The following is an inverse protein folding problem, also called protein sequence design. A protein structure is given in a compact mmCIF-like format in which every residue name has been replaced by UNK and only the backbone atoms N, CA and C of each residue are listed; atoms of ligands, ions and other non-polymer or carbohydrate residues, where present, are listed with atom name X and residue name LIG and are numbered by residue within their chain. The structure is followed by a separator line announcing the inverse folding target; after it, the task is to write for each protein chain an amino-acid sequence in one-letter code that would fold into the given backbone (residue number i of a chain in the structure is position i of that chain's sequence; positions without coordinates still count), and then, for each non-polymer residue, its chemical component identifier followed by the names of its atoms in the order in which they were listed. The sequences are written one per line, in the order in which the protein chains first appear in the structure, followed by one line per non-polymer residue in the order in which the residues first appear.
data_IF_838542412569
#
_entry.id   IF_838542412569
#
_cell.length_a   1.000
_cell.length_b   1.000
_cell.length_c   1.000
_cell.angle_alpha   90.00
_cell.angle_beta   90.00
_cell.angle_gamma   90.00
#
_symmetry.space_group_name_H-M   'P 1'
#
loop_
_entity.id
_entity.type
_entity.pdbx_description
1 polymer ?
#
# COMPACT_ATOMS: atom_id res chain seq x y z
N UNK A 1 22.01 82.25 1.33
CA UNK A 1 20.83 81.38 1.58
C UNK A 1 19.57 82.16 2.08
N UNK A 2 18.43 82.48 1.26
CA UNK A 2 17.45 83.17 1.24
C UNK A 2 16.00 81.96 2.11
N UNK A 3 15.71 83.06 2.97
CA UNK A 3 14.65 82.19 4.22
C UNK A 3 13.70 81.28 3.40
N UNK A 4 13.35 81.84 2.21
CA UNK A 4 12.28 80.74 1.32
C UNK A 4 13.10 79.49 0.97
N UNK A 5 14.21 79.37 0.41
CA UNK A 5 15.32 78.23 0.28
C UNK A 5 15.91 77.42 1.56
N UNK A 6 15.18 78.06 2.76
CA UNK A 6 15.69 77.20 4.47
C UNK A 6 14.51 76.62 4.55
N UNK A 7 13.18 77.27 3.75
CA UNK A 7 12.25 76.76 4.54
C UNK A 7 11.79 75.32 3.39
N UNK A 8 11.94 75.67 2.49
CA UNK A 8 11.52 74.31 0.97
C UNK A 8 12.99 73.05 1.93
N UNK A 9 14.04 73.65 2.15
CA UNK A 9 14.88 72.42 2.69
C UNK A 9 14.22 72.06 3.86
N UNK A 10 13.78 72.45 4.67
CA UNK A 10 13.26 72.04 5.96
C UNK A 10 12.01 70.93 5.78
N UNK A 11 11.22 71.87 4.79
CA UNK A 11 10.08 70.78 4.40
C UNK A 11 10.44 69.30 3.80
N UNK A 12 11.33 68.67 3.16
CA UNK A 12 12.07 68.08 2.07
C UNK A 12 12.63 67.19 3.01
N UNK A 13 13.33 67.95 3.97
CA UNK A 13 14.09 66.88 5.33
C UNK A 13 12.88 66.26 5.91
N UNK A 14 11.94 66.83 6.41
CA UNK A 14 10.56 66.44 7.02
C UNK A 14 10.14 65.56 5.85
N UNK A 15 9.84 65.22 4.78
CA UNK A 15 9.84 64.77 3.78
C UNK A 15 10.37 63.45 3.61
N UNK A 16 11.62 63.40 3.71
CA UNK A 16 12.20 62.49 3.43
C UNK A 16 12.15 61.15 4.59
N UNK A 17 12.13 62.31 6.28
CA UNK A 17 11.95 61.47 7.41
C UNK A 17 10.87 60.64 7.19
N UNK A 18 9.11 60.98 7.29
CA UNK A 18 7.88 60.51 7.06
C UNK A 18 8.48 59.69 6.36
N UNK A 19 8.78 59.74 5.00
CA UNK A 19 9.01 58.65 3.78
C UNK A 19 9.73 57.49 4.38
N UNK A 20 11.32 57.89 4.98
CA UNK A 20 11.66 56.81 5.93
C UNK A 20 10.86 55.84 6.92
N UNK A 21 9.96 56.71 7.55
CA UNK A 21 9.35 56.13 8.70
C UNK A 21 7.77 54.97 7.46
N UNK A 22 7.79 55.44 6.74
CA UNK A 22 7.10 54.81 6.06
C UNK A 22 7.74 53.25 5.72
N UNK A 23 8.92 53.28 5.15
CA UNK A 23 9.45 52.00 5.24
C UNK A 23 9.72 51.47 5.74
N UNK A 24 10.09 51.97 7.35
CA UNK A 24 9.96 50.87 8.41
C UNK A 24 8.59 50.60 8.92
N UNK A 25 7.24 50.71 9.35
CA UNK A 25 6.11 50.52 8.91
C UNK A 25 5.87 49.69 7.76
N UNK A 26 6.18 49.58 6.88
CA UNK A 26 5.81 48.53 5.66
C UNK A 26 6.44 47.26 6.11
N UNK A 27 8.43 47.87 6.57
CA UNK A 27 8.83 46.72 6.62
C UNK A 27 8.04 45.36 7.79
N UNK A 28 7.38 46.25 9.14
CA UNK A 28 6.81 46.10 10.15
C UNK A 28 5.80 45.07 10.07
N UNK A 29 4.99 45.49 8.90
CA UNK A 29 3.56 45.11 8.59
C UNK A 29 3.60 43.94 7.64
N UNK A 30 4.96 43.68 6.99
CA UNK A 30 5.32 42.95 6.13
C UNK A 30 5.67 41.45 6.87
N UNK A 31 6.35 41.96 8.03
CA UNK A 31 6.64 41.03 9.05
C UNK A 31 5.61 40.35 9.65
N UNK A 32 5.00 40.82 10.30
CA UNK A 32 3.41 40.91 11.19
C UNK A 32 2.87 39.65 9.93
N UNK A 33 2.77 40.20 9.01
CA UNK A 33 1.67 38.94 7.83
C UNK A 33 2.58 37.76 7.24
N UNK A 34 3.61 37.76 7.24
CA UNK A 34 4.65 36.40 7.55
C UNK A 34 4.42 35.73 8.81
N UNK A 35 4.38 36.25 9.89
CA UNK A 35 4.12 35.69 11.41
C UNK A 35 2.96 35.17 11.14
N UNK A 36 1.66 36.01 11.31
CA UNK A 36 0.53 35.34 11.17
C UNK A 36 0.16 34.66 9.95
N UNK A 37 1.14 34.31 8.62
CA UNK A 37 0.68 32.85 7.79
C UNK A 37 1.98 31.69 8.45
N UNK A 38 2.84 31.92 9.07
CA UNK A 38 3.73 30.96 10.16
C UNK A 38 2.54 30.16 10.98
N UNK A 39 1.99 31.26 11.70
CA UNK A 39 1.17 30.83 12.88
C UNK A 39 -0.09 29.86 11.97
N UNK A 40 -0.61 30.22 10.94
CA UNK A 40 -1.75 29.20 9.99
C UNK A 40 -1.18 27.96 9.90
N UNK A 41 -0.18 27.99 9.44
CA UNK A 41 0.69 26.89 9.14
C UNK A 41 1.33 25.95 10.11
N UNK A 42 1.69 26.37 10.78
CA UNK A 42 1.71 25.55 12.23
C UNK A 42 0.64 25.10 12.36
N UNK A 43 -0.42 25.99 12.82
CA UNK A 43 -1.85 25.43 13.06
C UNK A 43 -2.56 24.18 12.33
N UNK A 44 -2.58 24.28 11.13
CA UNK A 44 -2.35 23.14 9.77
C UNK A 44 -2.02 22.10 10.02
N UNK A 45 -0.37 22.32 10.12
CA UNK A 45 0.14 21.08 10.64
C UNK A 45 -0.49 20.08 11.85
N UNK A 46 -0.85 20.77 13.11
CA UNK A 46 -1.10 20.25 14.22
C UNK A 46 -2.65 19.75 14.24
N UNK A 47 -3.38 19.92 13.37
CA UNK A 47 -4.73 19.49 13.20
C UNK A 47 -4.55 18.38 12.44
N UNK A 48 -3.69 18.14 11.39
CA UNK A 48 -3.55 17.18 10.79
C UNK A 48 -2.95 16.17 10.96
N UNK A 49 -1.92 16.00 11.85
CA UNK A 49 -0.92 15.02 12.72
C UNK A 49 -2.46 14.31 13.38
N UNK A 50 -3.05 15.44 14.08
CA UNK A 50 -3.75 14.43 15.24
C UNK A 50 -5.21 13.49 14.56
N UNK A 51 -5.65 14.21 13.06
CA UNK A 51 -6.50 13.63 12.15
C UNK A 51 -5.97 11.93 11.49
N UNK A 52 -4.34 12.42 11.38
CA UNK A 52 -3.67 11.28 11.07
C UNK A 52 -3.82 9.74 11.61
N UNK A 53 -3.49 10.76 13.02
CA UNK A 53 -3.26 9.06 14.30
C UNK A 53 -4.31 9.07 14.46
N UNK A 54 -5.95 9.35 14.41
CA UNK A 54 -7.05 8.51 14.77
C UNK A 54 -7.72 8.21 13.67
N UNK A 55 -7.12 8.27 11.90
CA UNK A 55 -7.26 7.05 10.82
C UNK A 55 -6.28 5.95 11.27
N UNK A 56 -5.13 6.08 11.67
CA UNK A 56 -4.24 5.16 11.62
C UNK A 56 -4.50 4.39 13.01
N UNK A 57 -5.23 4.71 14.01
CA UNK A 57 -5.80 4.08 14.98
C UNK A 57 -7.07 3.13 14.07
N UNK A 58 -7.95 3.11 13.24
CA UNK A 58 -9.04 2.87 12.62
C UNK A 58 -8.21 1.47 11.77
N UNK A 59 -7.22 2.06 11.06
CA UNK A 59 -6.24 1.43 10.32
C UNK A 59 -5.67 0.50 11.10
N UNK A 60 -5.06 0.66 12.15
CA UNK A 60 -4.89 -0.79 12.96
C UNK A 60 -6.02 -1.66 13.95
N UNK A 61 -6.75 -1.19 14.12
CA UNK A 61 -8.07 -2.12 14.51
C UNK A 61 -8.51 -2.82 13.09
N UNK A 62 -8.54 -2.47 12.12
CA UNK A 62 -8.72 -3.36 10.63
C UNK A 62 -7.51 -4.48 10.93
N UNK A 63 -6.52 -4.03 10.65
CA UNK A 63 -5.47 -5.14 11.05
C UNK A 63 -5.14 -6.55 12.09
N UNK A 64 -5.95 -5.85 12.79
CA UNK A 64 -6.33 -6.69 14.90
C UNK A 64 -7.00 -7.37 14.13
N UNK A 65 -8.37 -6.90 13.87
CA UNK A 65 -9.92 -8.10 13.75
C UNK A 65 -9.07 -8.86 12.47
N UNK A 66 -8.65 -8.40 11.67
CA UNK A 66 -7.64 -9.79 10.66
C UNK A 66 -7.24 -10.68 11.02
N UNK A 67 -6.45 -10.16 11.82
CA UNK A 67 -5.66 -11.14 12.36
C UNK A 67 -5.71 -11.79 13.72
N UNK A 68 -6.72 -11.42 14.54
CA UNK A 68 -7.74 -12.55 15.09
C UNK A 68 -8.51 -13.61 14.79
N UNK A 69 -9.11 -13.25 13.66
CA UNK A 69 -10.42 -13.71 12.28
C UNK A 69 -9.11 -14.95 11.99
N UNK A 70 -8.12 -14.89 11.11
CA UNK A 70 -7.15 -15.57 10.72
C UNK A 70 -6.77 -16.65 11.73
N UNK A 71 -6.28 -16.40 12.77
CA UNK A 71 -6.37 -16.96 13.75
C UNK A 71 -7.13 -17.96 14.43
N UNK A 72 -8.34 -17.66 14.56
CA UNK A 72 -9.61 -18.74 14.83
C UNK A 72 -9.78 -19.32 13.32
N UNK A 73 -9.76 -19.21 12.14
CA UNK A 73 -9.79 -19.97 11.17
C UNK A 73 -8.85 -21.13 11.04
N UNK A 74 -7.72 -20.58 11.54
CA UNK A 74 -6.63 -21.15 11.26
C UNK A 74 -6.43 -22.71 12.32
N UNK A 75 -7.01 -22.06 13.35
CA UNK A 75 -7.18 -23.23 14.07
C UNK A 75 -8.51 -24.22 13.68
N UNK A 76 -9.14 -23.88 12.91
CA UNK A 76 -10.58 -24.56 13.35
C UNK A 76 -9.85 -25.63 11.45
N UNK A 77 -9.54 -25.00 10.55
CA UNK A 77 -8.59 -25.13 9.61
C UNK A 77 -7.72 -26.66 9.88
N UNK A 78 -6.91 -26.55 10.76
CA UNK A 78 -6.37 -27.38 11.26
C UNK A 78 -6.67 -28.73 11.63
N UNK A 79 -7.48 -28.57 12.87
CA UNK A 79 -8.53 -29.79 13.07
C UNK A 79 -9.12 -29.99 12.18
N UNK A 80 -9.77 -29.90 11.12
CA UNK A 80 -10.49 -30.14 9.76
C UNK A 80 -9.41 -30.82 9.05
N UNK A 81 -8.20 -30.55 9.22
CA UNK A 81 -7.18 -31.27 8.20
C UNK A 81 -6.98 -32.36 8.54
N UNK A 82 -7.08 -32.30 10.02
CA UNK A 82 -6.72 -33.97 10.86
C UNK A 82 -7.99 -34.91 10.99
N UNK A 83 -9.00 -34.54 10.53
CA UNK A 83 -10.23 -35.32 10.42
C UNK A 83 -10.18 -36.02 9.21
N UNK A 84 -10.30 -34.68 8.36
CA UNK A 84 -9.74 -35.06 6.94
C UNK A 84 -9.13 -36.46 6.54
N UNK A 85 -7.58 -36.11 6.98
CA UNK A 85 -6.36 -37.07 6.84
C UNK A 85 -6.99 -38.79 7.42
N UNK A 86 -8.11 -38.50 8.86
CA UNK A 86 -8.37 -39.61 9.48
C UNK A 86 -9.27 -40.61 8.25
N UNK A 87 -10.06 -39.84 8.08
CA UNK A 87 -11.29 -40.21 7.52
C UNK A 87 -10.76 -40.70 5.91
N UNK A 88 -9.71 -40.07 5.21
CA UNK A 88 -8.98 -40.83 3.77
C UNK A 88 -8.06 -42.15 4.64
N UNK A 89 -7.97 -42.41 5.54
CA UNK A 89 -6.78 -43.43 6.10
C UNK A 89 -8.53 -44.79 6.13
N UNK A 90 -9.54 -43.83 7.29
CA UNK A 90 -10.76 -45.09 7.14
C UNK A 90 -11.08 -45.55 5.46
N UNK A 91 -11.38 -44.68 4.69
CA UNK A 91 -11.62 -44.76 3.15
C UNK A 91 -11.06 -45.77 2.83
N UNK A 92 -9.83 -45.65 2.63
CA UNK A 92 -8.45 -46.65 2.25
C UNK A 92 -8.77 -48.37 3.04
N UNK A 93 -8.90 -48.28 4.27
CA UNK A 93 -9.39 -49.39 4.82
C UNK A 93 -10.17 -50.09 4.60
N UNK A 94 -11.71 -49.36 4.21
CA UNK A 94 -12.77 -49.96 3.80
C UNK A 94 -12.76 -50.12 2.55
N UNK A 95 -11.82 -49.76 1.58
CA UNK A 95 -11.64 -50.10 0.38
C UNK A 95 -10.95 -51.94 -0.21
N UNK A 96 -9.72 -52.15 1.15
CA UNK A 96 -9.10 -53.26 1.49
C UNK A 96 -10.52 -54.05 1.60
N UNK A 97 -11.59 -53.90 2.55
CA UNK A 97 -12.20 -54.88 2.75
C UNK A 97 -13.45 -55.26 2.02
N UNK A 98 -13.65 -54.38 1.04
CA UNK A 98 -14.06 -54.78 -0.12
C UNK A 98 -13.84 -55.73 -1.06
N UNK A 99 -12.51 -55.10 -1.06
CA UNK A 99 -11.72 -56.34 -2.20
C UNK A 99 -11.20 -57.54 -1.89
N UNK A 100 -10.89 -58.23 -0.50
CA UNK A 100 -11.19 -59.22 0.13
C UNK A 100 -12.12 -59.90 0.01
N UNK A 101 -13.38 -59.18 0.31
CA UNK A 101 -14.82 -59.75 0.00
C UNK A 101 -14.95 -60.40 -1.30
N UNK A 102 -14.72 -60.19 -1.85
CA UNK A 102 -14.76 -59.91 -3.76
C UNK A 102 -13.94 -61.39 -4.09
N UNK A 103 -12.33 -61.17 -3.92
CA UNK A 103 -11.11 -62.86 -3.71
C UNK A 103 -12.31 -63.22 -2.88
N UNK A 104 -12.43 -63.14 -1.94
CA UNK A 104 -13.28 -64.61 -1.28
C UNK A 104 -14.55 -65.11 -1.68
N UNK A 105 -15.56 -64.26 -2.60
CA UNK A 105 -16.27 -64.79 -3.63
C UNK A 105 -15.95 -65.60 -4.76
N UNK A 106 -15.28 -65.00 -5.44
CA UNK A 106 -14.40 -65.69 -6.39
C UNK A 106 -13.66 -66.82 -5.89
N UNK A 107 -13.05 -67.13 -4.73
CA UNK A 107 -12.46 -68.49 -4.29
C UNK A 107 -13.71 -69.63 -4.28
N UNK A 108 -14.69 -69.38 -3.51
CA UNK A 108 -15.75 -69.51 -2.92
C UNK A 108 -16.44 -69.96 -4.62
N UNK A 109 -16.84 -69.21 -5.55
CA UNK A 109 -17.26 -70.10 -6.50
C UNK A 109 -16.14 -71.09 -7.40
N UNK A 110 -15.12 -71.13 -7.51
CA UNK A 110 -13.64 -71.92 -7.51
C UNK A 110 -14.22 -73.49 -7.33
N UNK A 111 -14.47 -73.26 -5.55
CA UNK A 111 -14.39 -74.23 -5.25
C UNK A 111 -14.99 -75.18 -5.02
N UNK A 112 -16.83 -74.32 -5.36
CA UNK A 112 -18.21 -74.83 -5.85
C UNK A 112 -18.07 -75.91 -7.33
N UNK A 113 -16.96 -74.95 -8.04
CA UNK A 113 -16.77 -75.54 -9.63
C UNK A 113 -15.63 -77.01 -9.56
N UNK A 114 -14.92 -77.11 -8.64
CA UNK A 114 -14.14 -77.94 -8.28
C UNK A 114 -15.05 -79.33 -7.42
N UNK A 115 -15.89 -79.00 -6.38
CA UNK A 115 -16.26 -80.07 -6.15
C UNK A 115 -17.48 -80.29 -6.90
N UNK A 116 -18.16 -80.11 -7.65
CA UNK A 116 -18.90 -80.26 -8.77
C UNK A 116 -17.74 -81.20 -9.73
N UNK A 117 -17.16 -81.40 -10.21
CA UNK A 117 -15.81 -81.91 -10.57
C UNK A 117 -15.45 -83.10 -10.19
N UNK A 118 -14.90 -83.21 -9.12
CA UNK A 118 -14.83 -84.06 -8.16
C UNK A 118 -16.35 -85.20 -8.19
N UNK A 119 -17.49 -84.85 -7.97
CA UNK A 119 -18.64 -85.62 -8.21
C UNK A 119 -19.12 -85.96 -9.30
N UNK A 120 -19.03 -85.23 -10.37
CA UNK A 120 -18.84 -85.96 -12.15
C UNK A 120 -17.79 -87.08 -11.91
N UNK A 121 -16.63 -86.83 -11.50
CA UNK A 121 -15.86 -87.92 -12.17
C UNK A 121 -15.79 -89.37 -10.74
N UNK A 122 -16.63 -89.39 -9.42
CA UNK A 122 -17.12 -89.86 -8.79
C UNK A 122 -18.59 -90.77 -9.42
N UNK A 123 -19.19 -89.92 -9.90
CA UNK A 123 -20.34 -90.69 -10.85
C UNK A 123 -19.87 -91.12 -12.10
N UNK A 124 -18.83 -90.98 -12.81
CA UNK A 124 -17.96 -91.64 -13.80
C UNK A 124 -17.27 -92.76 -13.40
N UNK A 125 -16.71 -92.92 -11.98
CA UNK A 125 -16.03 -94.00 -11.17
C UNK A 125 -16.61 -95.18 -11.27
N UNK A 126 -18.26 -94.73 -10.67
CA UNK A 126 -19.41 -95.33 -10.11
C UNK A 126 -20.18 -96.22 -11.51
N UNK A 127 -19.58 -96.31 -12.63
CA UNK A 127 -20.14 -96.44 -13.58
C UNK A 127 -19.68 -97.98 -14.41
N UNK A 128 -20.70 -98.75 -14.80
CA UNK A 128 -20.90 -99.78 -15.03
C UNK A 128 -19.63 -100.64 -15.50
N UNK A 129 -18.69 -100.04 -16.73
CA UNK A 129 -18.01 -100.80 -17.27
C UNK A 129 -16.36 -100.52 -16.29
N UNK A 130 -16.33 -99.41 -15.86
CA UNK A 130 -14.80 -99.04 -14.70
C UNK A 130 -14.93 -99.85 -13.92
N UNK A 131 -15.80 -100.44 -13.26
CA UNK A 131 -16.40 -101.08 -11.99
C UNK A 131 -15.80 -102.88 -12.33
N UNK A 132 -15.92 -102.87 -13.84
CA UNK A 132 -15.39 -104.31 -14.32
C UNK A 132 -14.18 -104.90 -14.59
N UNK A 133 -13.68 -103.42 -15.08
CA UNK A 133 -11.96 -103.67 -14.91
C UNK A 133 -11.58 -103.50 -13.31
N UNK A 134 -11.74 -102.41 -12.74
CA UNK A 134 -11.16 -102.69 -11.43
C UNK A 134 -11.15 -103.60 -10.62
N UNK A 135 -11.64 -104.45 -10.27
CA UNK A 135 -12.56 -105.20 -9.67
C UNK A 135 -11.59 -106.49 -9.63
N UNK A 136 -10.66 -107.47 -10.55
CA UNK A 136 -10.25 -108.26 -9.93
C UNK A 136 -8.36 -107.85 -9.04
N UNK A 137 -8.41 -106.16 -9.28
CA UNK A 137 -7.05 -105.89 -8.66
C UNK A 137 -7.61 -105.00 -7.00
N UNK A 138 -9.25 -104.76 -7.07
CA UNK A 138 -9.71 -104.82 -5.52
C UNK A 138 -9.87 -105.87 -4.33
N UNK A 139 -9.67 -107.35 -4.87
CA UNK A 139 -9.66 -108.09 -4.08
C UNK A 139 -8.29 -108.49 -3.06
N UNK A 140 -7.36 -107.63 -3.55
CA UNK A 140 -6.18 -108.01 -3.10
C UNK A 140 -5.31 -107.07 -1.86
N UNK A 141 -6.07 -105.83 -1.66
CA UNK A 141 -5.93 -104.39 -1.05
C UNK A 141 -7.22 -104.60 -0.13
N UNK A 142 -8.44 -104.65 0.38
CA UNK A 142 -9.47 -104.30 0.01
C UNK A 142 -9.99 -103.30 1.83
N UNK A 143 -9.24 -104.61 2.85
CA UNK A 143 -9.61 -104.09 4.32
C UNK A 143 -8.76 -103.23 5.12
N UNK A 144 -7.32 -103.19 4.81
CA UNK A 144 -6.44 -102.40 5.61
C UNK A 144 -6.40 -101.17 4.78
N UNK A 145 -5.84 -100.92 3.41
CA UNK A 145 -6.42 -99.65 2.34
C UNK A 145 -7.47 -99.23 3.08
N UNK A 146 -8.88 -99.70 3.06
CA UNK A 146 -10.47 -99.26 2.84
C UNK A 146 -10.28 -98.55 4.53
N UNK A 147 -9.95 -98.78 5.68
CA UNK A 147 -9.92 -98.72 7.10
C UNK A 147 -8.79 -97.16 7.10
N UNK A 148 -7.34 -97.35 6.25
CA UNK A 148 -6.62 -96.30 7.04
C UNK A 148 -7.01 -94.83 5.96
N UNK A 149 -7.93 -95.02 4.68
CA UNK A 149 -8.51 -94.12 3.68
C UNK A 149 -9.25 -93.52 4.26
N UNK A 150 -10.16 -94.19 5.12
CA UNK A 150 -11.43 -93.21 5.69
C UNK A 150 -11.15 -92.61 7.04
N UNK A 151 -10.02 -93.35 7.87
CA UNK A 151 -9.50 -92.08 9.10
C UNK A 151 -8.72 -91.31 8.40
N UNK A 152 -8.11 -91.04 7.07
CA UNK A 152 -7.28 -89.77 6.66
C UNK A 152 -8.10 -89.04 6.21
N UNK A 153 -9.75 -89.48 5.55
CA UNK A 153 -10.82 -88.69 5.26
C UNK A 153 -11.49 -87.89 6.80
N UNK A 154 -11.13 -88.59 7.33
CA UNK A 154 -12.13 -88.40 8.86
C UNK A 154 -11.34 -87.42 9.31
N UNK A 155 -9.55 -87.55 9.54
CA UNK A 155 -9.29 -86.45 9.76
C UNK A 155 -9.19 -85.13 9.16
N UNK A 156 -8.95 -85.35 7.55
CA UNK A 156 -8.91 -84.29 6.70
C UNK A 156 -10.51 -83.34 7.04
N UNK A 157 -11.57 -84.18 7.09
CA UNK A 157 -12.46 -83.64 6.88
C UNK A 157 -13.16 -82.57 8.16
N UNK A 158 -12.51 -83.23 9.43
CA UNK A 158 -12.51 -82.68 10.98
C UNK A 158 -11.39 -81.62 10.40
N UNK A 159 -10.43 -81.11 9.86
CA UNK A 159 -8.90 -80.11 9.54
C UNK A 159 -10.28 -79.26 8.68
N UNK A 160 -10.62 -79.30 7.98
CA UNK A 160 -11.49 -78.41 7.01
C UNK A 160 -12.78 -78.17 7.79
N UNK A 161 -13.16 -78.61 9.01
CA UNK A 161 -14.27 -77.84 9.56
C UNK A 161 -13.72 -76.81 10.65
N UNK A 162 -12.72 -77.29 11.07
CA UNK A 162 -12.04 -76.66 12.14
C UNK A 162 -11.75 -74.89 10.73
N UNK A 163 -10.75 -75.12 9.83
CA UNK A 163 -10.72 -74.37 9.25
C UNK A 163 -11.59 -73.00 8.41
N UNK A 164 -12.92 -74.04 8.51
CA UNK A 164 -14.20 -72.92 7.63
C UNK A 164 -15.00 -72.59 8.89
N UNK A 165 -15.11 -73.32 10.69
CA UNK A 165 -14.89 -72.10 11.55
C UNK A 165 -14.23 -71.19 11.71
N UNK A 166 -12.76 -71.23 11.40
CA UNK A 166 -11.96 -70.21 11.60
C UNK A 166 -11.63 -69.08 10.70
N UNK A 167 -12.24 -69.28 9.23
CA UNK A 167 -12.98 -68.62 8.03
C UNK A 167 -13.94 -67.60 8.78
N UNK A 168 -15.06 -68.11 9.72
CA UNK A 168 -16.27 -67.74 9.90
C UNK A 168 -16.13 -66.36 10.98
N UNK A 169 -15.49 -66.94 11.96
CA UNK A 169 -15.38 -66.37 13.02
C UNK A 169 -14.30 -64.98 12.53
N UNK A 170 -13.60 -65.08 11.47
CA UNK A 170 -12.57 -63.88 10.93
C UNK A 170 -13.34 -63.15 10.14
N UNK A 171 -14.50 -63.75 9.51
CA UNK A 171 -15.23 -62.82 8.68
C UNK A 171 -16.38 -62.50 9.28
N UNK A 172 -17.03 -62.69 10.39
CA UNK A 172 -17.78 -61.98 11.37
C UNK A 172 -16.48 -60.89 11.89
N UNK A 173 -15.58 -60.85 12.40
CA UNK A 173 -14.70 -60.10 13.33
C UNK A 173 -14.55 -58.70 11.92
N UNK A 174 -14.59 -59.41 10.20
CA UNK A 174 -14.25 -58.68 9.53
C UNK A 174 -15.51 -57.37 9.33
N UNK A 175 -16.40 -58.07 9.24
CA UNK A 175 -17.71 -57.47 9.27
C UNK A 175 -18.10 -56.20 10.25
N UNK A 176 -18.14 -56.76 11.57
CA UNK A 176 -17.87 -56.07 12.70
C UNK A 176 -17.02 -54.70 12.80
N UNK A 177 -16.10 -54.93 11.92
CA UNK A 177 -14.67 -54.32 11.70
C UNK A 177 -15.34 -53.00 10.71
N UNK A 178 -15.78 -53.50 9.86
CA UNK A 178 -16.54 -52.40 8.57
C UNK A 178 -17.60 -51.87 9.12
N UNK A 179 -18.19 -52.53 9.47
CA UNK A 179 -19.58 -51.20 10.20
C UNK A 179 -19.09 -50.21 11.25
N UNK A 180 -17.97 -50.73 11.73
CA UNK A 180 -17.80 -49.43 12.94
C UNK A 180 -16.71 -48.24 12.21
N UNK A 181 -16.16 -49.00 10.78
CA UNK A 181 -15.51 -47.72 10.03
C UNK A 181 -16.34 -46.77 9.53
N UNK A 182 -17.37 -47.77 8.64
CA UNK A 182 -18.51 -46.82 7.89
C UNK A 182 -19.42 -45.82 8.91
N UNK A 183 -19.45 -46.21 10.54
CA UNK A 183 -19.94 -45.57 11.26
C UNK A 183 -19.02 -44.18 11.39
N UNK A 184 -17.56 -44.15 11.61
CA UNK A 184 -16.72 -43.47 11.52
C UNK A 184 -16.66 -42.29 11.04
N UNK A 185 -16.53 -43.45 9.54
CA UNK A 185 -16.69 -42.24 7.94
C UNK A 185 -17.88 -41.32 8.13
N UNK A 186 -19.16 -42.07 8.71
CA UNK A 186 -20.30 -41.01 8.57
C UNK A 186 -20.04 -39.98 9.68
N UNK A 187 -19.50 -39.60 10.78
CA UNK A 187 -19.19 -39.30 11.92
C UNK A 187 -17.85 -38.25 11.01
N UNK A 188 -16.89 -38.61 10.94
CA UNK A 188 -15.83 -37.28 9.78
C UNK A 188 -16.60 -37.03 9.39
N UNK A 189 -17.61 -37.13 8.25
CA UNK A 189 -17.86 -36.38 7.23
C UNK A 189 -18.89 -35.14 7.81
N UNK A 190 -19.88 -35.60 8.56
CA UNK A 190 -20.49 -34.72 9.25
C UNK A 190 -19.79 -33.31 10.62
N UNK A 191 -18.77 -34.42 10.81
CA UNK A 191 -17.88 -32.83 11.34
C UNK A 191 -16.95 -31.67 10.59
N UNK A 192 -16.64 -32.25 9.52
CA UNK A 192 -16.26 -31.62 8.15
C UNK A 192 -17.04 -30.64 7.57
N UNK A 193 -18.46 -30.94 7.62
CA UNK A 193 -19.28 -29.91 7.19
C UNK A 193 -19.56 -29.20 8.29
N UNK A 194 -19.51 -29.43 9.55
CA UNK A 194 -19.33 -28.42 10.44
C UNK A 194 -18.32 -27.38 10.74
N UNK A 195 -16.47 -27.90 10.38
CA UNK A 195 -15.96 -27.20 10.29
C UNK A 195 -16.26 -26.12 9.38
N UNK A 196 -16.66 -27.05 7.99
CA UNK A 196 -16.91 -25.78 6.83
C UNK A 196 -17.83 -24.58 6.83
N UNK A 197 -18.82 -25.09 7.98
CA UNK A 197 -20.05 -23.85 8.15
C UNK A 197 -19.60 -22.87 9.27
N UNK A 198 -18.68 -23.63 10.46
CA UNK A 198 -17.98 -22.39 11.12
C UNK A 198 -16.55 -21.56 10.20
N UNK A 199 -16.14 -21.91 9.64
CA UNK A 199 -14.81 -21.14 8.67
C UNK A 199 -15.78 -20.38 8.49
N UNK A 200 -16.79 -20.53 7.46
CA UNK A 200 -17.76 -19.76 6.48
C UNK A 200 -18.46 -18.52 7.21
N UNK A 201 -19.19 -18.65 8.56
CA UNK A 201 -19.44 -17.97 9.46
C UNK A 201 -18.59 -17.03 10.04
N UNK A 202 -17.04 -17.61 10.68
CA UNK A 202 -15.87 -16.55 11.18
C UNK A 202 -15.45 -15.69 9.62
N UNK A 203 -15.55 -16.00 8.12
CA UNK A 203 -15.57 -15.31 6.83
C UNK A 203 -16.33 -14.13 7.26
N UNK A 204 -18.21 -14.67 7.37
CA UNK A 204 -19.21 -13.33 6.94
C UNK A 204 -18.64 -12.40 8.43
N UNK A 205 -18.64 -13.03 9.59
CA UNK A 205 -18.54 -11.73 10.44
C UNK A 205 -17.45 -11.18 10.46
N UNK A 206 -15.65 -11.60 10.06
CA UNK A 206 -14.84 -10.51 9.79
C UNK A 206 -15.60 -9.90 8.39
N UNK A 207 -16.00 -9.96 7.05
CA UNK A 207 -16.65 -9.22 6.41
C UNK A 207 -17.24 -8.22 6.89
N UNK A 208 -17.95 -8.29 7.59
CA UNK A 208 -19.32 -7.19 8.34
C UNK A 208 -18.40 -6.39 9.30
N UNK A 209 -17.81 -7.12 10.22
CA UNK A 209 -16.66 -6.26 10.97
C UNK A 209 -15.86 -4.88 10.32
N UNK A 210 -14.68 -5.92 9.71
CA UNK A 210 -13.98 -4.56 8.49
C UNK A 210 -14.79 -3.85 7.78
N UNK A 211 -16.11 -4.26 7.53
CA UNK A 211 -17.05 -3.28 6.35
C UNK A 211 -17.74 -2.09 7.62
N UNK A 212 -17.90 -2.26 8.66
CA UNK A 212 -18.12 -1.47 9.80
C UNK A 212 -17.07 -0.37 10.00
N UNK A 213 -15.62 -1.46 10.15
CA UNK A 213 -14.60 -0.24 10.55
C UNK A 213 -14.66 0.69 9.33
N UNK A 214 -14.31 0.16 8.08
CA UNK A 214 -14.23 1.10 7.12
C UNK A 214 -15.12 1.98 6.46
N UNK A 215 -16.12 2.21 7.14
CA UNK A 215 -17.50 2.56 6.76
C UNK A 215 -17.19 3.79 7.94
N UNK A 216 -17.12 3.37 9.57
CA UNK A 216 -16.53 4.35 10.60
C UNK A 216 -14.98 5.29 9.77
N UNK A 217 -14.26 5.23 9.11
CA UNK A 217 -13.16 5.54 8.55
C UNK A 217 -13.01 6.11 7.50
N UNK A 218 -14.41 6.10 6.28
CA UNK A 218 -14.76 7.20 5.44
C UNK A 218 -15.26 8.31 6.15
N UNK A 219 -16.35 7.96 6.90
CA UNK A 219 -17.12 8.83 7.26
C UNK A 219 -16.29 10.12 8.27
N UNK A 220 -15.45 9.46 9.17
CA UNK A 220 -14.42 10.25 9.74
C UNK A 220 -13.26 10.74 8.60
N UNK A 221 -12.73 10.60 7.98
CA UNK A 221 -12.02 11.12 6.49
C UNK A 221 -13.10 12.34 5.83
N UNK A 222 -14.42 11.96 5.69
CA UNK A 222 -15.70 13.27 5.28
C UNK A 222 -15.42 13.99 6.01
N UNK A 223 -15.59 13.75 7.15
CA UNK A 223 -15.55 14.67 8.66
C UNK A 223 -14.76 15.56 8.87
N UNK A 224 -14.00 14.64 8.69
CA UNK A 224 -12.19 15.59 8.70
C UNK A 224 -12.49 16.40 7.75
N UNK A 225 -12.87 16.59 6.54
CA UNK A 225 -12.78 17.26 5.13
C UNK A 225 -13.08 18.47 5.72
N UNK A 226 -14.26 18.56 6.37
CA UNK A 226 -14.87 19.69 6.54
C UNK A 226 -14.95 20.42 8.30
N UNK A 227 -14.69 19.51 9.02
CA UNK A 227 -13.96 19.74 10.31
C UNK A 227 -12.76 20.40 10.08
N UNK A 228 -12.21 20.19 9.96
CA UNK A 228 -10.23 20.31 9.63
C UNK A 228 -10.50 22.04 9.27
N UNK A 229 -11.12 22.64 7.80
CA UNK A 229 -11.69 23.28 7.17
C UNK A 229 -12.33 24.50 8.29
N UNK A 230 -13.37 23.78 9.14
CA UNK A 230 -13.67 24.84 9.86
C UNK A 230 -12.57 25.00 10.67
N UNK A 231 -12.37 24.13 11.68
CA UNK A 231 -11.23 24.90 13.05
C UNK A 231 -10.16 25.52 12.06
N UNK A 232 -9.65 25.16 10.90
CA UNK A 232 -8.59 26.17 10.10
C UNK A 232 -8.96 27.67 9.96
N UNK A 233 -10.60 27.97 9.36
CA UNK A 233 -10.87 28.58 9.27
C UNK A 233 -10.89 29.69 10.37
N UNK A 234 -11.26 28.79 11.65
CA UNK A 234 -11.16 29.71 13.02
C UNK A 234 -10.22 30.10 13.49
N UNK A 235 -8.96 29.37 13.33
CA UNK A 235 -7.70 29.90 13.99
C UNK A 235 -7.28 30.80 13.39
N UNK A 236 -7.39 30.78 11.65
CA UNK A 236 -7.00 31.82 10.75
C UNK A 236 -7.52 33.19 11.13
N UNK A 237 -8.89 32.73 11.22
CA UNK A 237 -9.35 34.30 12.05
C UNK A 237 -9.37 34.73 13.93
N UNK A 238 -8.69 33.78 14.20
CA UNK A 238 -8.74 34.77 15.91
C UNK A 238 -7.22 34.95 15.59
N UNK A 239 -6.33 34.51 14.65
CA UNK A 239 -4.65 34.71 14.48
C UNK A 239 -4.84 35.98 14.14
N UNK A 240 -5.90 36.53 12.82
CA UNK A 240 -5.86 37.30 12.03
C UNK A 240 -6.62 38.39 13.29
N UNK A 241 -7.35 38.02 14.00
CA UNK A 241 -7.80 39.43 14.97
C UNK A 241 -7.39 39.53 15.68
N UNK A 242 -5.89 39.08 16.65
CA UNK A 242 -5.00 39.37 17.18
C UNK A 242 -3.63 40.56 16.54
N UNK A 243 -3.90 40.35 15.32
CA UNK A 243 -2.85 40.92 14.65
C UNK A 243 -3.47 42.37 13.57
N UNK A 244 -4.73 42.19 13.77
CA UNK A 244 -5.39 42.98 13.01
C UNK A 244 -5.65 44.55 13.68
N UNK A 245 -5.27 45.10 14.77
CA UNK A 245 -5.33 45.90 15.80
C UNK A 245 -3.82 46.49 15.17
N UNK A 246 -2.97 45.87 14.78
CA UNK A 246 -1.40 46.83 14.71
C UNK A 246 -1.50 47.26 13.37
N UNK A 247 -1.81 45.93 12.57
CA UNK A 247 -1.88 46.40 10.74
C UNK A 247 -2.65 47.71 10.69
N UNK A 248 -3.73 47.68 11.32
CA UNK A 248 -5.00 48.78 10.81
C UNK A 248 -3.81 50.07 11.62
N UNK A 249 -3.31 50.46 12.72
CA UNK A 249 -3.04 50.76 13.34
C UNK A 249 -1.53 51.59 12.09
N UNK A 250 -0.60 50.40 11.80
CA UNK A 250 0.39 51.04 10.76
C UNK A 250 -0.27 51.64 9.41
N UNK A 251 -1.63 50.98 8.86
CA UNK A 251 -1.72 51.86 7.88
C UNK A 251 -2.66 53.19 7.50
N UNK A 252 -3.34 53.46 9.42
CA UNK A 252 -3.89 54.49 9.50
C UNK A 252 -2.39 55.74 9.77
N UNK A 253 -1.51 55.17 10.69
CA UNK A 253 0.26 55.99 9.75
C UNK A 253 0.22 56.38 8.92
N UNK A 254 0.41 55.36 7.83
CA UNK A 254 1.13 55.41 6.75
C UNK A 254 0.16 56.15 5.54
N UNK A 255 -0.96 56.19 6.28
CA UNK A 255 -2.59 56.84 5.22
C UNK A 255 -2.21 58.78 5.88
N UNK A 256 -1.73 58.28 7.19
CA UNK A 256 -1.30 59.69 7.75
C UNK A 256 0.34 60.82 7.36
N UNK A 257 0.66 60.12 7.13
CA UNK A 257 1.76 60.28 6.69
C UNK A 257 1.91 60.12 5.26
N UNK A 258 1.33 59.64 4.56
CA UNK A 258 0.64 59.94 3.26
C UNK A 258 0.23 61.28 2.77
N UNK A 259 -0.86 61.61 3.61
CA UNK A 259 -1.65 62.94 3.66
C UNK A 259 -0.77 64.40 3.72
N UNK A 260 0.43 64.15 5.33
CA UNK A 260 1.19 65.21 5.16
C UNK A 260 2.03 65.26 4.22
N UNK A 261 2.84 64.40 3.66
CA UNK A 261 3.59 64.57 2.49
C UNK A 261 3.03 64.87 1.26
N UNK A 262 1.44 64.80 1.00
CA UNK A 262 0.78 65.46 0.02
C UNK A 262 0.67 67.28 0.07
N UNK A 263 0.19 67.67 1.88
CA UNK A 263 -0.29 68.60 2.01
C UNK A 263 0.04 69.73 2.55
N UNK A 264 1.53 69.24 3.03
CA UNK A 264 2.49 70.35 4.00
C UNK A 264 3.54 70.19 3.57
N UNK A 265 4.33 68.85 3.01
CA UNK A 265 5.37 69.08 1.65
C UNK A 265 5.40 69.37 0.58
N UNK A 266 4.35 69.19 -0.02
CA UNK A 266 4.16 69.76 -1.18
C UNK A 266 4.50 68.87 -2.31
N UNK A 267 4.92 67.71 -1.63
CA UNK A 267 5.83 66.71 -2.97
C UNK A 267 4.94 65.82 -3.29
N UNK A 268 4.71 65.57 -4.64
CA UNK A 268 3.68 64.86 -5.87
C UNK A 268 4.46 63.23 -5.59
N UNK A 269 3.62 62.75 -5.42
CA UNK A 269 3.65 61.45 -5.14
C UNK A 269 5.23 60.60 -6.12
N UNK A 270 5.13 60.83 -7.85
CA UNK A 270 6.15 60.47 -8.51
C UNK A 270 7.64 60.75 -8.31
N UNK A 271 7.84 61.89 -6.93
CA UNK A 271 9.14 62.38 -6.34
C UNK A 271 9.66 62.10 -5.05
N UNK A 272 8.58 60.94 -4.76
CA UNK A 272 8.49 60.87 -2.97
C UNK A 272 9.12 59.44 -3.06
N UNK A 273 10.87 59.35 -3.28
CA UNK A 273 11.41 58.62 -2.72
C UNK A 273 12.95 59.29 -2.28
N UNK A 274 13.61 58.24 -1.19
CA UNK A 274 14.52 58.83 -0.22
C UNK A 274 15.68 59.15 -1.03
N UNK A 275 15.53 58.90 -2.14
CA UNK A 275 17.08 58.81 -3.07
C UNK A 275 16.54 60.40 -4.14
N UNK A 276 15.40 60.68 -4.55
CA UNK A 276 15.16 61.85 -5.27
C UNK A 276 15.37 62.77 -3.91
N UNK A 277 14.43 62.68 -3.22
CA UNK A 277 14.63 64.24 -2.10
C UNK A 277 15.83 64.59 -1.20
N UNK A 278 16.57 63.02 -1.20
CA UNK A 278 18.06 63.28 -1.01
C UNK A 278 19.22 64.43 -2.48
N UNK A 279 18.63 64.03 -3.09
CA UNK A 279 19.32 64.75 -4.26
C UNK A 279 19.15 66.13 -4.34
N UNK A 280 17.43 66.36 -4.58
CA UNK A 280 16.58 67.34 -4.39
C UNK A 280 16.99 68.42 -2.92
N UNK A 281 17.74 68.15 -2.00
CA UNK A 281 18.24 68.47 -0.56
C UNK A 281 19.11 69.13 -0.86
N UNK A 282 20.23 68.41 -1.12
CA UNK A 282 21.60 68.18 -1.61
C UNK A 282 21.75 69.92 -3.03
N UNK A 283 21.03 70.10 -4.05
CA UNK A 283 20.90 70.59 -4.72
C UNK A 283 20.63 71.95 -3.99
N UNK A 284 19.31 72.10 -3.46
CA UNK A 284 18.89 73.47 -2.42
C UNK A 284 20.09 73.94 -1.64
N UNK A 285 20.95 72.67 -0.86
CA UNK A 285 22.21 73.05 0.42
C UNK A 285 23.29 73.34 -0.93
N UNK A 286 23.34 73.19 -1.67
CA UNK A 286 24.74 73.90 -2.34
C UNK A 286 24.57 74.48 -3.10
N UNK A 287 23.54 75.45 -2.75
CA UNK A 287 23.15 76.55 -3.66
C UNK A 287 22.77 76.23 -5.70
N UNK A 288 22.46 74.95 -6.06
CA UNK A 288 22.43 74.76 -7.67
C UNK A 288 21.10 74.99 -7.93
N UNK A 289 20.36 75.16 -6.88
CA UNK A 289 19.00 75.77 -6.89
C UNK A 289 18.21 76.49 -6.04
N UNK A 290 17.58 77.21 -6.76
CA UNK A 290 16.74 78.46 -5.78
C UNK A 290 15.23 77.80 -5.40
N UNK A 291 14.54 77.19 -5.66
CA UNK A 291 13.65 76.63 -5.67
C UNK A 291 13.34 74.94 -6.33
N UNK A 292 12.30 74.41 -5.34
CA UNK A 292 12.11 72.86 -5.65
C UNK A 292 11.35 72.76 -7.75
N UNK A 293 11.32 73.67 -8.91
CA UNK A 293 11.00 73.33 -9.54
C UNK A 293 12.27 73.52 -10.67
N UNK A 294 13.13 74.26 -10.00
CA UNK A 294 14.49 74.23 -10.31
C UNK A 294 15.29 72.81 -10.14
N UNK A 295 15.20 72.36 -8.88
CA UNK A 295 16.06 70.97 -7.89
C UNK A 295 15.59 69.97 -8.97
N UNK A 296 14.56 69.66 -9.31
CA UNK A 296 13.63 68.86 -10.19
C UNK A 296 13.92 68.65 -11.68
N UNK A 297 14.25 69.76 -12.08
CA UNK A 297 14.83 70.09 -13.48
C UNK A 297 16.66 69.54 -13.57
N UNK A 298 17.00 70.22 -12.40
CA UNK A 298 18.32 69.55 -12.02
C UNK A 298 18.34 68.03 -12.38
N UNK A 299 17.25 67.17 -11.27
CA UNK A 299 17.39 65.88 -11.26
C UNK A 299 16.84 65.23 -12.36
N UNK A 300 15.87 65.46 -13.15
CA UNK A 300 15.66 64.81 -14.46
C UNK A 300 17.05 64.95 -15.50
N UNK A 301 17.29 65.87 -15.78
CA UNK A 301 18.60 66.62 -16.06
C UNK A 301 20.19 65.02 -15.91
N UNK A 302 20.18 65.03 -15.03
CA UNK A 302 21.14 63.88 -14.33
C UNK A 302 20.80 62.80 -14.48
N UNK A 303 19.40 62.19 -14.20
CA UNK A 303 18.89 60.88 -14.55
C UNK A 303 18.62 60.60 -15.85
N UNK A 304 18.57 61.56 -17.24
CA UNK A 304 19.04 61.14 -18.40
C UNK A 304 20.32 61.37 -18.98
N UNK A 305 21.20 61.63 -18.44
CA UNK A 305 22.88 61.64 -18.58
C UNK A 305 23.07 60.12 -17.76
N UNK A 306 22.35 59.96 -16.64
CA UNK A 306 22.95 58.62 -16.50
C UNK A 306 22.08 57.40 -17.17
N UNK A 307 21.37 57.83 -17.50
CA UNK A 307 20.48 56.62 -18.64
C UNK A 307 20.88 56.39 -20.02
N UNK A 308 21.97 57.56 -20.49
CA UNK A 308 22.60 57.75 -21.51
C UNK A 308 24.02 57.32 -21.55
N UNK A 309 24.73 57.23 -20.62
CA UNK A 309 25.55 56.51 -20.09
C UNK A 309 25.33 54.80 -19.87
N UNK A 310 24.39 54.86 -19.23
CA UNK A 310 23.88 52.92 -19.00
C UNK A 310 23.53 52.56 -20.25
N UNK A 311 23.16 53.18 -21.45
CA UNK A 311 22.93 52.57 -22.65
C UNK A 311 23.69 52.71 -23.34
N UNK A 312 24.86 53.47 -23.68
CA UNK A 312 26.01 53.35 -23.84
C UNK A 312 26.69 52.36 -23.58
N UNK A 313 26.93 51.56 -22.58
CA UNK A 313 27.69 50.77 -21.60
C UNK A 313 27.28 49.86 -21.98
N UNK A 314 25.34 49.23 -22.00
CA UNK A 314 24.88 48.13 -22.85
C UNK A 314 25.40 47.86 -23.77
N UNK A 315 25.34 49.33 -24.64
CA UNK A 315 25.79 48.70 -26.61
C UNK A 315 27.25 48.31 -26.72
N UNK A 316 28.33 49.09 -25.39
CA UNK A 316 29.62 48.50 -25.82
C UNK A 316 29.78 47.24 -24.95
N UNK A 317 28.77 46.61 -24.08
CA UNK A 317 28.93 45.25 -24.13
C UNK A 317 28.38 44.30 -24.53
N UNK A 318 27.71 44.85 -25.41
CA UNK A 318 26.76 44.18 -26.52
C UNK A 318 28.22 43.88 -27.44
N UNK A 319 28.62 44.59 -28.22
CA UNK A 319 29.83 44.83 -29.27
C UNK A 319 31.33 43.66 -28.50
N UNK A 320 31.38 43.79 -27.26
CA UNK A 320 32.31 43.26 -27.12
C UNK A 320 32.07 41.53 -27.07
N UNK A 321 30.81 41.54 -26.40
CA UNK A 321 30.00 40.21 -26.66
C UNK A 321 29.86 39.63 -28.10
N UNK A 322 29.89 39.99 -28.97
CA UNK A 322 30.14 39.99 -30.17
C UNK A 322 31.07 39.64 -30.82
N UNK A 323 32.71 40.65 -30.33
CA UNK A 323 33.60 40.10 -30.48
C UNK A 323 33.97 39.23 -30.40
N UNK A 324 33.91 39.02 -28.91
CA UNK A 324 34.32 37.28 -28.22
C UNK A 324 33.42 36.50 -29.14
N UNK A 325 32.46 36.38 -29.34
CA UNK A 325 31.59 35.08 -30.23
C UNK A 325 32.65 35.08 -31.48
N UNK A 326 32.85 35.96 -32.41
CA UNK A 326 33.99 35.84 -33.49
C UNK A 326 35.01 35.66 -33.20
N UNK A 327 35.39 36.06 -31.98
CA UNK A 327 36.75 35.19 -31.73
C UNK A 327 36.79 33.54 -31.53
N UNK A 328 35.89 33.29 -30.48
CA UNK A 328 35.80 31.99 -30.51
C UNK A 328 35.44 31.25 -31.55
N UNK A 329 34.74 31.38 -32.56
CA UNK A 329 34.55 30.92 -33.67
C UNK A 329 35.86 30.96 -35.18
N UNK A 330 36.57 32.23 -34.51
CA UNK A 330 37.99 32.07 -35.49
C UNK A 330 38.96 31.23 -34.65
N UNK A 331 39.04 31.07 -33.22
CA UNK A 331 39.53 29.74 -32.83
C UNK A 331 39.26 28.69 -32.84
N UNK A 332 38.05 27.94 -32.64
CA UNK A 332 37.62 27.14 -33.80
C UNK A 332 37.44 26.93 -35.01
N UNK A 333 37.81 27.74 -35.85
CA UNK A 333 38.77 27.54 -37.33
C UNK A 333 39.74 26.88 -37.61
N UNK A 334 40.38 28.04 -36.48
CA UNK A 334 41.97 27.67 -36.73
C UNK A 334 42.26 26.33 -36.16
N UNK A 335 41.84 25.49 -34.94
CA UNK A 335 41.50 24.68 -34.35
C UNK A 335 41.21 23.34 -35.58
N UNK A 336 40.12 23.73 -36.37
CA UNK A 336 39.95 22.81 -37.62
C UNK A 336 40.78 22.81 -38.62
N UNK A 337 41.31 24.11 -38.87
CA UNK A 337 42.65 24.22 -40.08
C UNK A 337 44.12 23.08 -39.61
N UNK A 338 44.35 23.41 -38.24
CA UNK A 338 45.76 22.44 -37.45
C UNK A 338 44.99 20.99 -37.41
N UNK A 339 43.83 20.82 -37.13
CA UNK A 339 43.69 19.55 -37.33
C UNK A 339 43.58 18.98 -38.70
N UNK A 340 42.97 19.51 -40.03
CA UNK A 340 43.07 18.83 -41.42
C UNK A 340 44.43 18.65 -41.56
N UNK A 341 45.52 19.97 -41.54
CA UNK A 341 46.91 19.79 -41.55
C UNK A 341 47.55 18.71 -41.22
N UNK A 342 47.11 18.46 -40.02
CA UNK A 342 47.67 17.36 -39.15
C UNK A 342 47.67 15.96 -39.76
N UNK A 343 46.14 15.72 -40.55
CA UNK A 343 45.69 14.79 -41.13
C UNK A 343 46.08 15.00 -42.31
N UNK A 344 46.63 15.96 -42.96
CA UNK A 344 47.45 15.70 -44.35
C UNK A 344 48.60 15.66 -44.58
N UNK A 345 49.61 15.90 -43.04
CA UNK A 345 51.02 16.03 -43.30
C UNK A 345 51.08 13.82 -42.84
N UNK A 346 50.05 13.47 -42.60
CA UNK A 346 49.88 11.64 -42.49
C UNK A 346 50.07 11.00 -43.70
N UNK A 347 49.63 11.44 -44.53
CA UNK A 347 49.89 10.67 -45.67
C UNK A 347 50.80 10.83 -46.71
#
# INVERSE_FOLDING_TARGET
MNEEVKNLMQNLTEARNTLRTNQLLLKQKTHIESEIQKAIDDENTAIKEKSDLFLSGLDHEIYTTKKEFNSKIQGISTEREKVRASLNELIAQSARVFQIDEMMNRSDAKHEKTMDNISTLSNFMNNGFVKSILRPLKDKLSVHESNYRERKIKQHSEEIAKLNKQKDDLLAKMQLSHSEALFQIDKHKKQLIEYDLQINDLIHKLENEVRSIRERRNELADWRRVSDQELLLRAAKNIAKEYRSEIDAIDAKIKENNDFLQKECRVSVEYQTDEILTKLISYLHNERATNIKEALELYLQEERIEDEKRTRIDFQNKQLQLQKQHFEQLNKRLEALNKADKDSSSK
#
